data_IF_963795007765
#
_entry.id   IF_963795007765
#
_cell.length_a   1.000
_cell.length_b   1.000
_cell.length_c   1.000
_cell.angle_alpha   90.00
_cell.angle_beta   90.00
_cell.angle_gamma   90.00
#
_symmetry.space_group_name_H-M   'P 1'
#
loop_
_entity.id
_entity.type
_entity.pdbx_description
1 polymer ?
#
# COMPACT_ATOMS: atom_id res chain seq x y z
N UNK A 1 -6.18 1.53 -8.16
CA UNK A 1 -4.41 1.27 -9.08
C UNK A 1 -3.27 1.66 -8.86
N UNK A 2 -3.47 2.90 -9.09
CA UNK A 2 -2.72 4.15 -8.95
C UNK A 2 -2.20 5.18 -7.14
N UNK A 3 -3.15 4.63 -6.71
CA UNK A 3 -2.75 5.09 -5.33
C UNK A 3 -1.42 4.40 -4.62
N UNK A 4 -1.03 3.16 -4.52
CA UNK A 4 0.05 2.88 -3.99
C UNK A 4 1.15 3.52 -4.61
N UNK A 5 1.13 3.59 -5.83
CA UNK A 5 2.20 4.77 -6.57
C UNK A 5 2.28 5.76 -6.19
N UNK A 6 1.43 6.49 -6.27
CA UNK A 6 0.74 7.89 -6.12
C UNK A 6 1.66 8.23 -4.34
N UNK A 7 1.52 7.42 -3.72
CA UNK A 7 2.03 7.36 -1.75
C UNK A 7 3.84 7.29 -2.37
N UNK A 8 4.12 6.11 -2.96
CA UNK A 8 5.90 6.09 -3.18
C UNK A 8 6.12 7.39 -3.74
N UNK A 9 5.35 8.39 -4.98
CA UNK A 9 6.11 9.44 -5.31
C UNK A 9 5.75 10.63 -4.58
N UNK A 10 4.95 10.40 -3.69
CA UNK A 10 4.62 11.70 -2.83
C UNK A 10 5.97 11.17 -1.60
N UNK A 11 6.18 9.75 -0.95
CA UNK A 11 7.30 9.82 -0.30
C UNK A 11 8.71 9.81 -0.86
N UNK A 12 9.02 10.10 -2.20
CA UNK A 12 10.22 10.01 -2.86
C UNK A 12 10.58 11.81 -2.68
N UNK A 13 9.85 12.44 -2.59
CA UNK A 13 9.72 14.01 -1.77
C UNK A 13 10.70 14.34 -0.79
N UNK A 14 11.08 12.93 0.23
CA UNK A 14 10.88 13.10 1.77
C UNK A 14 12.12 12.17 1.35
N UNK A 15 12.17 10.48 1.08
CA UNK A 15 13.14 9.76 1.04
C UNK A 15 13.79 9.31 -0.46
N UNK A 16 14.91 8.95 -0.21
CA UNK A 16 15.40 8.23 -1.13
C UNK A 16 14.60 6.68 -1.95
N UNK A 17 14.22 6.48 -2.96
CA UNK A 17 13.47 5.51 -3.47
C UNK A 17 13.65 4.65 -3.00
N UNK A 18 14.87 3.96 -2.65
CA UNK A 18 16.08 2.90 -2.35
C UNK A 18 15.40 2.16 -1.08
N UNK A 19 15.06 3.57 -0.06
CA UNK A 19 14.68 3.33 1.16
C UNK A 19 12.68 3.28 1.35
N UNK A 20 12.08 3.13 0.39
CA UNK A 20 10.90 2.52 0.19
C UNK A 20 9.94 1.89 -0.11
N UNK A 21 9.41 1.25 0.70
CA UNK A 21 8.56 -0.50 0.22
C UNK A 21 7.66 -0.28 0.77
N UNK A 22 6.43 -0.80 -0.54
CA UNK A 22 4.72 -0.74 -0.40
C UNK A 22 4.67 -2.16 -0.61
N UNK A 23 3.92 -2.60 0.61
CA UNK A 23 2.68 -4.18 0.51
C UNK A 23 1.80 -3.63 0.09
N UNK A 24 1.11 -4.03 -0.92
CA UNK A 24 -0.47 -3.82 -1.57
C UNK A 24 -0.86 -5.17 -1.31
N UNK A 25 -2.30 -5.04 -1.03
CA UNK A 25 -3.12 -6.52 -0.99
C UNK A 25 -3.77 -6.33 -1.78
N UNK A 26 -4.75 -6.94 -2.48
CA UNK A 26 -6.17 -7.43 -3.07
C UNK A 26 -6.85 -8.11 -3.01
N UNK A 27 -7.74 -8.12 -3.04
CA UNK A 27 -8.65 -9.93 -2.95
C UNK A 27 -8.66 -10.02 -4.58
N UNK A 28 -8.88 -9.02 -5.62
CA UNK A 28 -9.14 -8.93 -7.01
C UNK A 28 -7.63 -9.29 -7.81
N UNK A 29 -7.57 -10.14 -8.48
CA UNK A 29 -6.70 -10.21 -9.51
C UNK A 29 -6.39 -9.25 -10.45
N UNK A 30 -7.83 -9.35 -11.11
CA UNK A 30 -7.63 -8.15 -12.53
C UNK A 30 -7.02 -6.77 -11.82
N UNK A 31 -7.63 -6.28 -10.68
CA UNK A 31 -6.98 -4.84 -10.03
C UNK A 31 -5.25 -5.41 -9.88
N UNK A 32 -5.08 -6.01 -9.46
CA UNK A 32 -3.28 -6.31 -9.52
C UNK A 32 -2.79 -6.75 -10.24
N UNK A 33 -3.55 -7.48 -11.16
CA UNK A 33 -2.79 -7.33 -12.96
C UNK A 33 -2.91 -5.60 -13.50
N UNK A 34 -3.53 -4.93 -13.42
CA UNK A 34 -3.69 -3.55 -14.13
C UNK A 34 -2.71 -2.62 -13.00
N UNK A 35 -2.62 -2.65 -11.60
CA UNK A 35 -1.36 -2.37 -10.91
C UNK A 35 -0.17 -2.65 -11.47
N UNK A 36 0.34 -3.83 -11.09
CA UNK A 36 1.41 -4.43 -11.91
C UNK A 36 1.52 -4.07 -13.44
N UNK A 37 1.05 -3.90 -14.31
CA UNK A 37 1.03 -3.01 -15.44
C UNK A 37 1.61 -1.52 -15.76
N UNK A 38 0.77 -0.72 -14.56
CA UNK A 38 0.84 0.62 -14.68
C UNK A 38 1.13 1.19 -15.57
N UNK A 39 -0.45 0.67 -15.95
CA UNK A 39 -0.51 1.99 -17.53
C UNK A 39 -2.32 2.38 -17.01
N UNK A 40 -2.63 3.23 -17.43
CA UNK A 40 -3.59 4.42 -16.55
C UNK A 40 -3.90 5.40 -17.90
N UNK A 41 -5.34 5.82 -17.59
CA UNK A 41 -5.79 6.43 -18.65
C UNK A 41 -5.93 7.90 -17.85
N UNK A 42 -5.61 9.05 -18.35
CA UNK A 42 -5.53 10.36 -17.80
C UNK A 42 -6.46 11.07 -16.82
N UNK A 43 -7.89 10.52 -16.81
CA UNK A 43 -8.72 10.60 -15.90
C UNK A 43 -8.15 9.28 -14.57
N UNK A 44 -7.62 8.68 -14.98
CA UNK A 44 -7.65 7.80 -13.61
C UNK A 44 -6.37 8.22 -12.74
N UNK A 45 -5.46 9.42 -13.01
CA UNK A 45 -4.11 10.14 -12.64
C UNK A 45 -4.57 11.46 -12.20
N UNK A 46 -5.72 11.48 -12.40
CA UNK A 46 -6.17 12.86 -12.01
C UNK A 46 -5.74 12.98 -10.50
N UNK A 47 -5.76 12.50 -9.74
CA UNK A 47 -5.39 12.75 -8.15
C UNK A 47 -3.91 12.98 -8.19
N UNK A 48 -2.70 12.72 -9.05
CA UNK A 48 -1.85 12.92 -8.98
C UNK A 48 -0.53 14.18 -9.33
N UNK A 49 -0.21 14.57 -8.28
CA UNK A 49 0.09 16.09 -8.66
C UNK A 49 0.77 16.10 -9.90
N UNK A 50 1.09 17.54 -10.43
CA UNK A 50 1.61 17.58 -11.75
C UNK A 50 2.91 17.31 -11.75
N UNK A 51 3.46 17.72 -11.08
CA UNK A 51 5.06 17.67 -11.14
C UNK A 51 5.55 16.24 -11.00
N UNK A 52 5.00 15.36 -10.04
CA UNK A 52 5.31 13.90 -10.26
C UNK A 52 4.44 13.15 -11.31
N UNK A 53 3.46 13.88 -12.26
CA UNK A 53 3.03 12.88 -13.49
C UNK A 53 4.42 13.04 -14.08
N UNK A 54 4.43 14.41 -14.15
CA UNK A 54 5.73 15.07 -15.48
C UNK A 54 7.31 14.57 -15.58
N UNK A 55 7.25 13.93 -13.98
CA UNK A 55 8.67 13.15 -13.51
C UNK A 55 8.45 11.54 -13.63
N UNK A 56 7.03 10.74 -13.08
CA UNK A 56 7.44 9.72 -13.18
C UNK A 56 6.14 9.01 -14.00
N UNK A 57 5.51 9.49 -14.94
CA UNK A 57 4.87 8.98 -16.16
C UNK A 57 5.47 9.11 -17.37
N UNK A 58 5.02 8.48 -18.59
CA UNK A 58 5.72 8.74 -19.93
C UNK A 58 4.35 8.39 -20.43
N UNK A 59 3.75 9.34 -21.28
CA UNK A 59 2.34 9.35 -22.23
C UNK A 59 2.50 8.88 -23.49
N UNK A 60 2.07 7.46 -23.52
CA UNK A 60 1.97 6.64 -24.79
C UNK A 60 0.87 6.81 -25.46
N UNK A 61 0.20 7.70 -26.30
CA UNK A 61 -0.87 7.75 -27.07
C UNK A 61 -1.70 8.17 -25.93
N UNK A 62 -2.68 7.90 -25.69
CA UNK A 62 -3.96 8.35 -24.68
C UNK A 62 -3.74 7.37 -23.57
N UNK A 63 -2.47 7.04 -23.50
CA UNK A 63 -2.22 6.16 -21.55
C UNK A 63 -1.07 6.64 -21.34
N UNK A 64 -0.93 6.63 -19.98
CA UNK A 64 -0.08 7.35 -19.53
C UNK A 64 0.97 6.01 -18.59
N UNK A 65 2.25 5.84 -18.61
CA UNK A 65 2.64 4.64 -18.25
C UNK A 65 3.63 4.85 -16.63
N UNK A 66 3.61 4.32 -16.10
CA UNK A 66 4.30 4.51 -14.74
C UNK A 66 6.12 4.18 -14.94
N UNK A 67 6.74 4.73 -14.27
CA UNK A 67 8.19 4.42 -14.86
C UNK A 67 8.36 3.45 -13.41
N UNK A 68 9.87 2.76 -13.97
CA UNK A 68 9.91 1.42 -13.34
C UNK A 68 10.53 1.39 -12.01
N UNK A 69 10.99 2.47 -11.86
CA UNK A 69 11.72 2.96 -10.51
C UNK A 69 10.52 2.87 -9.60
N UNK A 70 9.30 3.60 -9.84
CA UNK A 70 8.32 3.61 -8.79
C UNK A 70 7.88 2.09 -8.57
N UNK A 71 7.28 1.30 -9.52
CA UNK A 71 6.78 0.00 -9.86
C UNK A 71 7.62 -0.92 -8.84
N UNK A 72 9.00 -1.00 -8.96
CA UNK A 72 9.69 -1.87 -8.24
C UNK A 72 9.88 -1.31 -6.65
N UNK A 73 9.41 -0.14 -5.92
CA UNK A 73 8.94 -0.42 -4.62
C UNK A 73 7.73 -0.91 -4.37
N UNK A 74 7.00 -1.12 -5.46
CA UNK A 74 5.26 -1.58 -4.83
C UNK A 74 5.32 -2.77 -5.15
N UNK A 75 5.00 -3.99 -3.97
CA UNK A 75 4.92 -5.04 -3.88
C UNK A 75 3.31 -5.46 -4.07
N UNK A 76 3.09 -6.17 -5.15
CA UNK A 76 0.98 -6.64 -5.30
C UNK A 76 1.68 -8.26 -4.44
N UNK A 77 0.46 -8.26 -3.99
CA UNK A 77 -0.04 -9.98 -3.47
C UNK A 77 -1.67 -9.73 -3.37
N UNK A 78 -1.87 -10.70 -4.15
CA UNK A 78 -3.09 -11.77 -3.91
C UNK A 78 -3.47 -11.99 -2.47
N UNK A 79 -4.32 -11.89 -1.70
CA UNK A 79 -4.85 -12.33 -0.28
C UNK A 79 -4.75 -13.66 -0.05
N UNK A 80 -3.35 -14.42 0.38
CA UNK A 80 -3.22 -15.17 0.71
C UNK A 80 -1.80 -14.76 2.28
N UNK A 81 -2.87 -14.18 3.07
CA UNK A 81 -1.73 -13.22 4.15
C UNK A 81 -1.54 -14.20 5.41
N UNK A 82 -2.60 -15.37 5.64
CA UNK A 82 -2.18 -15.77 6.73
C UNK A 82 -1.04 -16.94 6.47
N UNK A 83 -0.79 -17.52 5.40
CA UNK A 83 -0.35 -18.42 5.01
C UNK A 83 1.28 -18.32 4.96
N UNK A 84 1.37 -17.12 4.39
CA UNK A 84 2.48 -16.54 3.28
C UNK A 84 3.39 -15.72 4.30
N UNK A 85 5.24 -16.04 4.59
CA UNK A 85 5.45 -15.18 5.58
C UNK A 85 5.42 -13.62 4.94
N UNK A 86 5.48 -12.75 6.07
CA UNK A 86 5.33 -11.77 5.21
C UNK A 86 7.17 -11.15 5.63
N UNK A 87 7.86 -10.30 4.52
CA UNK A 87 8.89 -9.40 4.74
C UNK A 87 9.01 -8.71 5.17
N UNK A 88 9.45 -7.65 6.10
CA UNK A 88 9.89 -6.83 6.82
C UNK A 88 10.51 -5.83 6.12
N UNK A 89 10.55 -5.12 7.46
CA UNK A 89 10.56 -3.46 7.17
C UNK A 89 9.99 -2.78 6.36
N UNK A 90 8.64 -2.49 5.80
CA UNK A 90 8.03 -1.69 4.56
C UNK A 90 7.87 -0.74 5.71
N UNK A 91 7.82 0.38 5.14
CA UNK A 91 6.94 1.57 4.85
C UNK A 91 5.85 2.13 5.11
N UNK A 92 4.97 1.35 4.03
CA UNK A 92 3.78 1.49 4.13
C UNK A 92 2.85 0.16 3.70
N UNK A 93 1.88 -0.51 4.06
CA UNK A 93 1.17 -1.36 3.62
C UNK A 93 -0.14 -1.10 3.40
N UNK A 94 -0.60 -1.43 2.11
CA UNK A 94 -1.68 -1.01 1.73
C UNK A 94 -2.35 -2.35 1.33
N UNK A 95 -4.14 -2.55 2.66
CA UNK A 95 -4.87 -3.73 2.42
C UNK A 95 -6.09 -3.01 2.32
N UNK A 96 -6.98 -4.06 1.30
CA UNK A 96 -8.02 -3.36 0.79
C UNK A 96 -8.93 -4.37 0.67
N UNK A 97 -10.22 -4.42 0.51
CA UNK A 97 -11.25 -5.62 -0.03
C UNK A 97 -11.06 -6.96 0.58
N UNK A 98 -9.91 -7.38 1.45
CA UNK A 98 -9.43 -8.77 1.77
C UNK A 98 -10.05 -8.75 3.29
N UNK A 99 -10.13 -7.92 4.29
CA UNK A 99 -10.30 -8.79 5.27
C UNK A 99 -11.65 -8.86 5.92
N UNK A 100 -12.69 -8.18 4.93
CA UNK A 100 -14.10 -8.50 5.45
C UNK A 100 -14.44 -9.74 5.16
N UNK A 101 -13.86 -10.89 3.97
CA UNK A 101 -13.66 -12.14 4.72
C UNK A 101 -13.55 -12.80 5.46
N UNK A 102 -12.46 -12.12 6.48
CA UNK A 102 -11.68 -13.12 7.17
C UNK A 102 -12.18 -12.96 8.82
N UNK A 103 -12.19 -14.33 9.40
CA UNK A 103 -12.61 -14.21 10.69
C UNK A 103 -12.30 -13.19 12.06
N UNK A 104 -12.94 -13.57 12.72
CA UNK A 104 -12.26 -11.79 13.61
C UNK A 104 -10.67 -12.47 14.39
N UNK A 105 -10.45 -13.48 14.29
CA UNK A 105 -9.22 -14.33 14.69
C UNK A 105 -8.44 -14.12 13.09
N UNK A 106 -8.69 -14.77 12.36
CA UNK A 106 -7.46 -14.24 11.31
C UNK A 106 -7.34 -13.14 10.93
N UNK A 107 -8.16 -12.02 11.25
CA UNK A 107 -8.42 -10.31 11.26
C UNK A 107 -7.06 -10.17 12.35
N UNK A 108 -6.80 -10.56 13.29
CA UNK A 108 -6.24 -10.20 14.56
C UNK A 108 -4.59 -10.60 14.11
N UNK A 109 -4.55 -11.74 13.73
CA UNK A 109 -3.34 -12.62 13.17
C UNK A 109 -2.55 -11.70 11.99
N UNK A 110 -3.71 -11.22 11.06
CA UNK A 110 -3.17 -10.57 10.10
C UNK A 110 -2.31 -9.23 10.09
N UNK A 111 -3.17 -8.49 11.44
CA UNK A 111 -3.02 -7.20 11.69
C UNK A 111 -2.18 -7.76 12.58
N UNK A 112 -1.81 -8.10 13.39
CA UNK A 112 -0.21 -8.23 14.26
C UNK A 112 0.89 -8.97 13.26
N UNK A 113 0.62 -9.58 11.81
CA UNK A 113 1.97 -9.54 10.93
C UNK A 113 2.07 -8.55 10.21
N UNK A 114 1.25 -7.77 9.94
CA UNK A 114 1.72 -6.36 9.33
C UNK A 114 2.50 -5.55 10.36
N UNK A 115 1.51 -5.54 11.76
CA UNK A 115 2.83 -4.74 12.42
C UNK A 115 3.88 -5.19 12.45
N UNK A 116 4.27 -6.30 12.35
CA UNK A 116 5.67 -7.25 12.40
C UNK A 116 6.40 -6.72 10.83
N UNK A 117 5.81 -6.93 10.01
CA UNK A 117 6.55 -6.87 9.08
C UNK A 117 6.55 -4.92 8.62
N UNK A 118 5.97 -3.97 9.66
CA UNK A 118 6.42 -2.76 9.29
C UNK A 118 7.62 -2.01 10.17
N UNK A 119 8.52 -1.45 9.40
CA UNK A 119 9.22 -0.20 9.75
C UNK A 119 8.99 0.76 11.05
N UNK A 120 9.77 1.03 11.52
CA UNK A 120 9.05 2.06 12.84
C UNK A 120 8.65 2.89 12.51
N UNK A 121 7.68 3.70 12.87
CA UNK A 121 7.04 4.84 11.84
C UNK A 121 6.32 4.31 10.66
N UNK A 122 6.20 3.06 10.48
CA UNK A 122 5.31 2.55 8.86
C UNK A 122 4.05 2.47 9.42
N UNK A 123 2.95 2.90 8.18
CA UNK A 123 1.99 3.05 8.15
C UNK A 123 0.99 1.84 7.13
N UNK A 124 0.16 1.37 8.37
CA UNK A 124 -1.33 0.58 7.89
C UNK A 124 -2.10 1.40 7.35
N UNK A 125 -2.57 1.27 5.99
CA UNK A 125 -3.99 2.18 5.66
C UNK A 125 -4.47 0.73 5.37
N UNK A 126 -6.07 1.04 5.95
CA UNK A 126 -6.74 0.07 5.41
C UNK A 126 -8.21 0.62 5.16
N UNK A 127 -9.23 -0.06 4.47
CA UNK A 127 -10.30 0.83 3.78
C UNK A 127 -11.30 0.74 4.47
N UNK A 128 -12.57 2.13 4.50
CA UNK A 128 -13.13 2.85 5.41
C UNK A 128 -14.04 1.71 6.34
N UNK A 129 -14.11 0.36 5.62
CA UNK A 129 -15.10 -0.21 6.50
C UNK A 129 -14.99 -1.23 7.40
N UNK A 130 -13.15 -1.01 7.68
CA UNK A 130 -12.43 -2.10 8.44
C UNK A 130 -11.79 -1.73 9.61
N UNK A 131 -12.20 -1.77 10.18
CA UNK A 131 -11.29 -0.76 11.91
C UNK A 131 -10.78 -1.65 12.64
N UNK A 132 -9.64 -1.21 12.97
CA UNK A 132 -8.75 -2.38 14.06
C UNK A 132 -8.97 -1.94 15.19
N UNK A 133 -10.07 -2.85 15.78
CA UNK A 133 -10.48 -2.31 17.04
C UNK A 133 -9.49 -2.76 18.39
N UNK A 134 -9.24 -3.12 18.46
CA UNK A 134 -7.87 -4.16 18.84
C UNK A 134 -6.59 -3.63 18.96
N UNK A 135 -6.44 -2.06 18.34
CA UNK A 135 -5.35 -1.48 17.99
C UNK A 135 -4.15 -1.50 18.93
N UNK A 136 -4.49 -1.20 19.94
CA UNK A 136 -3.84 -0.58 21.12
C UNK A 136 -3.00 -1.95 21.73
N UNK A 137 -3.61 -2.84 21.59
CA UNK A 137 -3.21 -4.10 22.40
C UNK A 137 -2.03 -4.71 21.16
N UNK A 138 -2.53 -4.46 20.29
CA UNK A 138 -1.24 -4.42 18.62
C UNK A 138 0.44 -3.70 19.05
N UNK A 139 -0.35 -2.61 19.14
CA UNK A 139 0.56 -1.69 19.29
C UNK A 139 0.56 -0.79 18.41
N UNK A 140 -0.28 -0.26 17.81
CA UNK A 140 -0.32 0.53 16.56
C UNK A 140 -1.12 1.91 17.34
N UNK A 141 -0.65 3.10 17.12
CA UNK A 141 -1.44 4.23 16.76
C UNK A 141 -2.18 4.23 15.90
N UNK A 142 -3.54 4.89 16.30
CA UNK A 142 -4.58 5.15 15.06
C UNK A 142 -4.19 7.18 15.06
N UNK A 143 -3.96 7.73 13.12
CA UNK A 143 -4.08 8.71 13.07
C UNK A 143 -4.80 9.07 12.47
N UNK A 144 -6.54 7.97 11.78
CA UNK A 144 -7.67 8.54 11.50
C UNK A 144 -7.74 7.29 11.62
N UNK A 145 -9.27 7.51 10.69
CA UNK A 145 -10.21 6.33 10.45
C UNK A 145 -9.36 5.29 9.67
N UNK A 146 -8.24 5.80 8.81
CA UNK A 146 -7.98 4.50 8.05
C UNK A 146 -6.37 3.94 7.92
N UNK A 147 -5.96 5.44 9.06
CA UNK A 147 -4.57 5.03 8.61
C UNK A 147 -3.75 4.64 10.74
N UNK A 148 -3.13 3.97 10.45
CA UNK A 148 -2.67 3.21 12.19
C UNK A 148 -0.86 2.71 11.96
N UNK A 149 -0.07 3.87 12.41
CA UNK A 149 0.85 3.82 12.37
C UNK A 149 2.21 2.86 13.37
N UNK A 150 2.95 2.37 13.06
CA UNK A 150 3.77 1.67 13.84
C UNK A 150 4.81 2.63 14.69
N UNK A 151 4.71 2.84 16.48
CA UNK A 151 5.09 3.54 16.98
C UNK A 151 6.61 3.56 16.96
N UNK A 152 7.95 4.20 16.85
CA UNK A 152 9.02 4.38 17.15
C UNK A 152 9.16 3.85 18.39
N UNK A 153 9.56 2.51 17.63
CA UNK A 153 9.88 2.08 19.15
C UNK A 153 9.93 2.29 20.76
#
# INVERSE_FOLDING_TARGET
GDEPYTIVMVLSRHLPLNQINVLATDLDTVAIAKAKAGVYAAKEIQGVPDDLKKKYFTQEGSKYKISDEIKSRVTFKQADLLRDPYPKDYHLIVCRNVLIYFTEEAKDETFRKFYGSLAPQGILFIGSTEQIINYKDIGFQRKNSFYYEKPKA
#
